data_IF_888141995394
#
_entry.id   IF_888141995394
#
_cell.length_a   1.000
_cell.length_b   1.000
_cell.length_c   1.000
_cell.angle_alpha   90.00
_cell.angle_beta   90.00
_cell.angle_gamma   90.00
#
_symmetry.space_group_name_H-M   'P 1'
#
loop_
_entity.id
_entity.type
_entity.pdbx_description
1 polymer ?
#
# COMPACT_ATOMS: atom_id res chain seq x y z
N UNK A 1 -7.74 8.87 -4.77
CA UNK A 1 -7.88 7.82 -4.69
C UNK A 1 -8.90 7.22 -3.40
N UNK A 2 -9.23 5.93 -4.23
CA UNK A 2 -10.53 5.75 -3.07
C UNK A 2 -10.82 4.29 -2.64
N UNK A 3 -11.32 3.90 -2.04
CA UNK A 3 -11.61 2.44 -2.07
C UNK A 3 -11.88 1.62 -3.31
N UNK A 4 -11.19 0.33 -3.00
CA UNK A 4 -10.82 -0.13 -4.47
C UNK A 4 -10.07 0.12 -5.29
N UNK A 5 -9.97 1.38 -5.64
CA UNK A 5 -8.41 1.27 -6.32
C UNK A 5 -7.08 0.38 -6.51
N UNK A 6 -6.92 0.38 -7.61
CA UNK A 6 -5.20 -0.67 -7.26
C UNK A 6 -4.36 0.73 -7.20
N UNK A 7 -3.57 0.28 -6.10
CA UNK A 7 -2.02 1.34 -6.00
C UNK A 7 -0.99 0.71 -6.13
N UNK A 8 0.06 1.20 -6.69
CA UNK A 8 1.24 0.76 -6.08
C UNK A 8 2.36 1.37 -5.06
N UNK A 9 3.18 0.90 -4.49
CA UNK A 9 3.74 0.94 -3.52
C UNK A 9 4.97 1.50 -3.75
N UNK A 10 5.05 3.24 -3.13
CA UNK A 10 6.63 3.35 -3.72
C UNK A 10 7.17 4.51 -2.01
N UNK A 11 8.10 3.29 -2.56
CA UNK A 11 9.15 4.08 -1.17
C UNK A 11 10.64 4.02 -1.35
N UNK A 12 11.33 4.72 -0.83
CA UNK A 12 12.66 4.60 -0.99
C UNK A 12 13.50 4.21 -0.03
N UNK A 13 12.75 4.16 1.32
CA UNK A 13 13.51 3.44 2.35
C UNK A 13 12.51 2.83 3.09
N UNK A 14 12.02 1.78 2.28
CA UNK A 14 11.15 0.97 3.35
C UNK A 14 11.87 -0.53 5.01
N UNK A 15 12.59 0.45 5.38
CA UNK A 15 12.95 -0.81 6.25
C UNK A 15 11.94 -1.14 7.65
N UNK A 16 11.11 -0.04 7.80
CA UNK A 16 9.84 -0.90 8.52
C UNK A 16 9.04 -1.49 7.78
N UNK A 17 9.09 -1.42 6.33
CA UNK A 17 7.83 -2.05 5.22
C UNK A 17 8.41 -3.35 5.67
N UNK A 18 9.78 -3.76 5.39
CA UNK A 18 10.21 -5.39 4.72
C UNK A 18 9.73 -6.35 6.24
N UNK A 19 9.36 -5.05 7.20
CA UNK A 19 8.89 -6.57 8.21
C UNK A 19 7.66 -7.43 8.03
N UNK A 20 6.80 -6.31 7.55
CA UNK A 20 5.78 -6.87 6.86
C UNK A 20 5.81 -7.66 5.36
N UNK A 21 6.78 -7.75 4.80
CA UNK A 21 6.93 -8.66 3.58
C UNK A 21 6.77 -7.83 2.30
N UNK A 22 6.61 -6.16 1.95
CA UNK A 22 6.50 -5.24 1.16
C UNK A 22 7.77 -4.97 0.63
N UNK A 23 7.39 -4.75 -0.39
CA UNK A 23 8.62 -4.03 -1.82
C UNK A 23 8.42 -2.80 -1.94
N UNK A 24 8.75 -2.11 -2.74
CA UNK A 24 9.14 -1.13 -3.46
C UNK A 24 7.99 -1.70 -4.80
N UNK A 25 6.95 -0.95 -5.00
CA UNK A 25 6.05 -1.56 -6.48
C UNK A 25 5.36 -2.52 -6.34
N UNK A 26 5.20 -3.11 -5.21
CA UNK A 26 4.23 -3.63 -4.72
C UNK A 26 2.83 -3.23 -4.96
N UNK A 27 1.61 -4.31 -5.48
CA UNK A 27 0.55 -3.74 -5.94
C UNK A 27 -0.27 -4.30 -5.02
N UNK A 28 -1.46 -3.68 -4.53
CA UNK A 28 -2.61 -3.71 -3.73
C UNK A 28 -3.89 -2.95 -4.05
N UNK A 29 -5.10 -3.27 -3.68
CA UNK A 29 -6.27 -2.65 -3.60
C UNK A 29 -6.45 -1.70 -2.53
N UNK A 30 -7.38 -0.52 -2.23
CA UNK A 30 -7.91 -0.17 -1.00
C UNK A 30 -8.28 -0.69 -1.02
N UNK A 31 -8.51 -1.15 0.71
CA UNK A 31 -9.59 -1.67 1.35
C UNK A 31 -10.15 -0.65 2.73
N UNK A 32 -9.99 0.49 2.75
CA UNK A 32 -10.35 1.27 3.63
C UNK A 32 -9.01 2.75 3.99
N UNK A 33 -10.03 3.58 3.52
CA UNK A 33 -8.94 5.26 3.22
C UNK A 33 -9.50 5.49 4.58
N UNK A 34 -8.31 6.27 5.45
CA UNK A 34 -7.91 6.90 6.06
C UNK A 34 -7.57 8.23 6.12
N UNK A 35 -6.68 9.30 6.99
CA UNK A 35 -6.61 10.76 7.15
C UNK A 35 -5.63 10.22 5.55
N UNK A 36 -4.90 9.81 6.86
CA UNK A 36 -3.00 9.62 6.59
C UNK A 36 -2.68 8.33 6.06
N UNK A 37 -3.53 7.39 6.99
CA UNK A 37 -3.07 6.08 6.77
C UNK A 37 -4.12 5.29 5.70
N UNK A 38 -3.80 4.53 4.91
CA UNK A 38 -4.20 3.43 4.03
C UNK A 38 -3.95 2.19 4.43
N UNK A 39 -5.22 1.49 4.66
CA UNK A 39 -5.41 0.15 4.53
C UNK A 39 -5.44 -0.52 2.91
N UNK A 40 -4.66 -1.32 2.75
CA UNK A 40 -4.24 -1.95 1.56
C UNK A 40 -4.29 -3.73 1.46
N UNK A 41 -4.85 -4.12 0.66
CA UNK A 41 -4.67 -5.18 0.46
C UNK A 41 -3.31 -5.75 -0.35
N UNK A 42 -2.71 -5.99 -0.03
CA UNK A 42 -1.49 -6.19 -0.54
C UNK A 42 -1.46 -7.77 -1.91
N UNK A 43 -1.49 -7.96 -3.12
CA UNK A 43 -1.90 -8.72 -3.55
C UNK A 43 -0.71 -9.82 -3.59
N UNK A 44 1.00 -9.61 -3.73
CA UNK A 44 1.31 -10.56 -3.76
C UNK A 44 1.98 -11.39 -2.25
N UNK A 45 1.70 -10.46 -1.19
CA UNK A 45 1.66 -11.33 0.24
C UNK A 45 0.25 -11.56 0.59
N UNK A 46 -0.81 -11.47 -0.16
CA UNK A 46 -2.15 -11.89 0.25
C UNK A 46 -2.46 -11.51 1.82
N UNK A 47 -2.43 -10.10 2.00
CA UNK A 47 -2.83 -9.83 3.54
C UNK A 47 -2.63 -8.22 3.53
N UNK A 48 -3.45 -7.36 4.54
CA UNK A 48 -3.61 -6.17 4.44
C UNK A 48 -2.85 -5.90 5.35
N UNK A 49 -2.28 -4.34 5.23
CA UNK A 49 -1.62 -3.71 5.75
C UNK A 49 -1.46 -1.99 5.82
N UNK A 50 -1.52 -1.41 6.54
CA UNK A 50 -1.61 0.05 7.01
C UNK A 50 0.02 0.72 6.36
N UNK A 51 -0.02 1.64 5.22
CA UNK A 51 0.70 2.30 5.35
C UNK A 51 0.46 3.87 4.89
N UNK A 52 1.30 4.60 4.59
CA UNK A 52 1.42 6.13 4.48
C UNK A 52 0.96 6.81 3.23
N UNK A 53 -0.31 7.45 3.13
CA UNK A 53 -0.84 7.74 1.86
C UNK A 53 0.05 8.35 1.07
N UNK A 54 0.93 8.83 1.03
CA UNK A 54 1.98 9.38 0.40
C UNK A 54 2.99 8.60 -0.44
N UNK A 55 2.73 7.18 0.15
CA UNK A 55 3.55 6.32 -0.14
C UNK A 55 2.73 5.48 -1.24
N UNK A 56 1.63 5.62 -1.75
CA UNK A 56 1.25 5.16 -2.51
C UNK A 56 0.68 5.73 -3.88
N UNK A 57 0.75 4.82 -5.24
CA UNK A 57 0.60 5.71 -6.34
C UNK A 57 -0.73 5.07 -7.04
N UNK A 58 -1.64 5.62 -7.61
CA UNK A 58 -2.85 4.96 -8.15
C UNK A 58 -2.12 4.83 -9.43
N UNK A 59 -2.97 3.19 -10.13
CA UNK A 59 -2.38 2.35 -10.75
C UNK A 59 -3.57 2.37 -12.14
N UNK A 60 -3.70 2.89 -12.96
CA UNK A 60 -4.79 2.66 -13.87
C UNK A 60 -4.31 1.90 -15.10
#
# INVERSE_FOLDING_TARGET
>A
MIEGDLVRLKTRYPIWLYSFGLNDGDLGIISKMGDEDILVYWLRIKREGLVKKHLLQVVQ
#
